data_IF_355104675790
#
_entry.id   IF_355104675790
#
_cell.length_a   1.000
_cell.length_b   1.000
_cell.length_c   1.000
_cell.angle_alpha   90.00
_cell.angle_beta   90.00
_cell.angle_gamma   90.00
#
_symmetry.space_group_name_H-M   'P 1'
#
loop_
_entity.id
_entity.type
_entity.pdbx_description
1 polymer ?
#
# COMPACT_ATOMS: atom_id res chain seq x y z
N UNK A 1 -3.21 -56.41 61.76
CA UNK A 1 -2.00 -56.26 61.84
C UNK A 1 -1.53 -55.21 61.32
N UNK A 2 -0.72 -54.29 62.09
CA UNK A 2 0.16 -53.30 61.60
C UNK A 2 1.35 -54.11 60.61
N UNK A 3 1.45 -52.97 59.39
CA UNK A 3 2.28 -51.91 59.13
C UNK A 3 2.45 -52.06 57.44
N UNK A 4 3.08 -50.46 57.19
CA UNK A 4 4.27 -49.62 57.49
C UNK A 4 4.36 -49.05 56.49
N UNK A 5 4.04 -47.52 56.20
CA UNK A 5 4.33 -46.33 55.26
C UNK A 5 5.43 -46.68 54.73
N UNK A 6 5.66 -45.72 53.21
CA UNK A 6 6.73 -45.11 52.86
C UNK A 6 6.02 -44.19 51.47
N UNK A 7 6.30 -43.12 51.95
CA UNK A 7 5.93 -42.11 51.19
C UNK A 7 7.12 -42.01 49.83
N UNK A 8 6.96 -41.63 48.90
CA UNK A 8 7.28 -40.40 48.10
C UNK A 8 6.98 -39.51 47.52
N UNK A 9 6.91 -38.32 48.00
CA UNK A 9 6.06 -37.08 47.15
C UNK A 9 7.16 -36.68 46.59
N UNK A 10 6.54 -36.06 45.00
CA UNK A 10 6.89 -34.47 44.57
C UNK A 10 6.12 -34.03 43.66
N UNK A 11 6.17 -32.90 42.72
CA UNK A 11 4.90 -32.11 43.25
C UNK A 11 4.08 -31.60 41.24
N UNK A 12 2.90 -30.98 41.66
CA UNK A 12 2.44 -30.29 39.89
C UNK A 12 3.23 -29.12 39.64
N UNK A 13 3.24 -29.65 38.12
CA UNK A 13 3.40 -28.06 37.45
C UNK A 13 3.07 -28.41 35.90
N UNK A 14 1.42 -28.23 36.13
CA UNK A 14 0.52 -27.36 34.82
C UNK A 14 1.36 -26.31 34.46
N UNK A 15 2.08 -26.58 33.67
CA UNK A 15 2.82 -25.08 33.12
C UNK A 15 1.68 -24.58 31.71
N UNK A 16 0.47 -23.79 32.36
CA UNK A 16 -0.10 -23.21 31.51
C UNK A 16 0.32 -22.18 30.85
N UNK A 17 1.02 -22.75 29.04
CA UNK A 17 1.56 -21.80 28.12
C UNK A 17 0.35 -20.56 28.10
N UNK A 18 0.02 -19.51 28.63
CA UNK A 18 -0.75 -18.62 28.04
C UNK A 18 -0.35 -17.45 26.66
N UNK A 19 -0.41 -18.17 25.94
CA UNK A 19 -0.86 -17.39 24.43
C UNK A 19 -1.75 -16.27 24.18
N UNK A 20 -0.55 -15.21 24.67
CA UNK A 20 -0.87 -14.10 24.29
C UNK A 20 -1.14 -13.65 22.49
N UNK A 21 -2.70 -13.51 22.56
CA UNK A 21 -2.95 -12.81 21.53
C UNK A 21 -3.00 -11.35 21.07
N UNK A 22 -1.52 -11.12 20.59
CA UNK A 22 -1.35 -10.23 20.37
C UNK A 22 -2.48 -9.34 19.30
N UNK A 23 -3.61 -8.75 20.31
CA UNK A 23 -4.32 -7.66 19.14
C UNK A 23 -3.72 -7.06 18.05
N UNK A 24 -3.17 -7.15 16.91
CA UNK A 24 -2.95 -6.57 15.73
C UNK A 24 -4.09 -5.15 15.84
N UNK A 25 -3.48 -4.05 16.54
CA UNK A 25 -4.31 -2.81 16.63
C UNK A 25 -4.40 -2.54 15.15
N UNK A 26 -5.56 -1.93 14.49
CA UNK A 26 -5.99 -1.60 13.11
C UNK A 26 -5.55 -0.38 13.63
N UNK A 27 -4.62 0.29 12.96
CA UNK A 27 -4.55 1.87 12.74
C UNK A 27 -4.87 2.36 12.01
N UNK A 28 -5.89 3.48 12.44
CA UNK A 28 -6.98 4.09 11.26
C UNK A 28 -6.60 3.86 9.62
N UNK A 29 -6.78 2.98 8.99
CA UNK A 29 -6.84 3.05 7.61
C UNK A 29 -8.07 4.33 6.97
N UNK A 30 -8.11 4.87 6.15
CA UNK A 30 -8.56 6.28 5.67
C UNK A 30 -9.63 5.43 4.83
N UNK A 31 -10.82 5.08 4.03
CA UNK A 31 -11.57 4.33 3.27
C UNK A 31 -11.56 4.50 2.09
N UNK A 32 -10.99 4.36 0.69
CA UNK A 32 -11.53 4.55 -0.65
C UNK A 32 -12.52 5.61 -0.66
N UNK A 33 -12.41 6.81 -1.46
CA UNK A 33 -13.35 7.78 -2.18
C UNK A 33 -13.94 8.70 -0.51
N UNK A 34 -13.32 8.49 0.85
CA UNK A 34 -13.85 9.44 2.15
C UNK A 34 -13.48 10.27 2.23
N UNK A 35 -11.96 10.81 1.53
CA UNK A 35 -11.65 12.32 1.60
C UNK A 35 -11.68 12.36 0.04
N UNK A 36 -12.10 13.75 -0.06
CA UNK A 36 -11.95 14.61 -1.27
C UNK A 36 -10.60 14.88 -2.06
N UNK A 37 -10.20 14.76 -2.80
CA UNK A 37 -9.37 15.51 -4.15
C UNK A 37 -9.65 16.92 -3.93
N UNK A 38 -8.75 18.27 -3.27
CA UNK A 38 -9.34 19.37 -3.53
C UNK A 38 -8.09 19.88 -4.15
N UNK A 39 -8.06 20.85 -5.04
CA UNK A 39 -6.99 22.03 -5.67
C UNK A 39 -5.17 20.57 -6.33
N UNK A 40 -6.10 19.56 -6.62
CA UNK A 40 -5.21 18.50 -7.04
C UNK A 40 -4.47 17.74 -6.08
N UNK A 41 -4.65 17.55 -4.72
CA UNK A 41 -4.11 17.67 -3.23
C UNK A 41 -4.85 16.26 -2.51
N UNK A 42 -4.75 15.72 -1.70
CA UNK A 42 -4.69 14.96 -0.94
C UNK A 42 -3.74 15.09 0.32
N UNK A 43 -4.29 15.71 1.27
CA UNK A 43 -3.67 16.16 2.33
C UNK A 43 -3.25 15.33 3.18
N UNK A 44 -4.39 14.45 3.86
CA UNK A 44 -4.64 13.47 4.77
C UNK A 44 -3.82 12.18 4.17
N UNK A 45 -3.03 11.49 5.15
CA UNK A 45 -2.29 10.12 4.87
C UNK A 45 -3.43 9.08 5.13
N UNK A 46 -3.32 8.11 4.35
CA UNK A 46 -4.47 7.04 4.29
C UNK A 46 -4.19 5.93 4.99
N UNK A 47 -3.39 6.07 6.14
CA UNK A 47 -2.86 5.38 7.17
C UNK A 47 -1.95 6.00 7.96
N UNK A 48 -1.76 5.98 9.31
CA UNK A 48 -1.02 6.46 10.35
C UNK A 48 0.40 6.04 10.12
N UNK A 49 0.74 5.07 9.34
CA UNK A 49 2.33 4.35 8.77
C UNK A 49 2.87 5.15 8.09
N UNK A 50 3.83 5.30 8.39
CA UNK A 50 4.95 6.45 7.46
C UNK A 50 4.86 5.09 5.91
N UNK A 51 5.29 5.58 4.95
CA UNK A 51 5.47 5.16 3.25
C UNK A 51 6.59 4.71 3.61
N UNK A 52 6.48 3.59 3.03
CA UNK A 52 8.04 2.83 2.66
C UNK A 52 8.69 2.64 1.63
N UNK A 53 9.83 3.34 1.00
CA UNK A 53 10.20 3.77 -0.59
C UNK A 53 10.41 2.42 -0.89
N UNK A 54 11.08 1.40 -0.47
CA UNK A 54 11.44 0.04 -0.74
C UNK A 54 10.25 -0.82 -0.62
N UNK A 55 9.15 -0.59 -0.12
CA UNK A 55 8.14 -1.35 -0.42
C UNK A 55 7.55 -0.71 -1.38
N UNK A 56 7.64 0.61 -1.68
CA UNK A 56 6.73 1.10 -2.58
C UNK A 56 7.23 1.33 -4.09
N UNK A 57 8.53 0.77 -4.07
CA UNK A 57 9.31 0.49 -5.58
C UNK A 57 8.87 -0.86 -5.59
N UNK A 58 8.99 -1.70 -4.90
CA UNK A 58 8.32 -3.38 -5.37
C UNK A 58 6.99 -3.29 -5.66
N UNK A 59 6.25 -2.19 -5.19
CA UNK A 59 4.71 -2.57 -5.29
C UNK A 59 4.55 -1.63 -6.69
N UNK A 60 4.99 -0.55 -7.35
CA UNK A 60 5.08 -0.23 -8.24
C UNK A 60 5.67 -0.80 -9.45
N UNK A 61 6.58 -1.52 -9.16
CA UNK A 61 6.88 -2.73 -10.54
C UNK A 61 6.28 -3.83 -10.35
N UNK A 62 5.51 -4.24 -9.21
CA UNK A 62 4.61 -5.45 -9.51
C UNK A 62 3.38 -5.65 -10.31
N UNK A 63 3.26 -6.66 -11.33
CA UNK A 63 2.73 -6.62 -12.40
C UNK A 63 1.03 -6.73 -11.94
N UNK A 64 0.52 -7.40 -10.51
CA UNK A 64 -0.26 -7.65 -9.93
C UNK A 64 -0.66 -6.83 -8.94
N UNK A 65 -0.06 -5.61 -8.94
CA UNK A 65 -0.55 -4.01 -7.82
C UNK A 65 -0.34 -3.14 -9.01
N UNK A 66 0.99 -2.01 -8.63
CA UNK A 66 1.08 -1.30 -9.62
C UNK A 66 0.65 -0.99 -10.90
N UNK A 67 1.88 -2.17 -11.20
CA UNK A 67 2.41 -2.47 -12.48
C UNK A 67 2.59 -1.07 -13.35
N UNK A 68 3.44 -0.12 -12.70
CA UNK A 68 2.75 1.39 -13.16
C UNK A 68 4.40 1.39 -14.62
N UNK A 69 5.27 0.41 -14.39
CA UNK A 69 6.48 0.37 -15.64
C UNK A 69 5.42 -0.07 -17.23
N UNK A 70 4.48 -0.40 -16.70
CA UNK A 70 3.60 -1.01 -18.29
C UNK A 70 3.13 0.38 -18.82
N UNK A 71 3.05 1.62 -18.11
CA UNK A 71 2.94 3.17 -18.74
C UNK A 71 3.98 3.65 -18.40
N UNK A 72 5.33 3.97 -17.75
CA UNK A 72 5.79 4.41 -17.16
C UNK A 72 7.62 4.21 -17.32
N UNK A 73 8.16 4.98 -17.58
CA UNK A 73 9.55 4.66 -17.58
C UNK A 73 10.52 5.67 -16.28
N UNK A 74 11.04 4.85 -15.74
CA UNK A 74 12.13 5.87 -15.30
C UNK A 74 13.90 4.70 -14.93
N UNK A 75 14.47 5.89 -14.73
CA UNK A 75 16.27 4.79 -14.75
C UNK A 75 16.50 4.36 -13.45
N UNK A 76 15.66 4.52 -12.07
CA UNK A 76 16.10 3.85 -10.91
C UNK A 76 15.52 2.48 -10.78
N UNK A 77 14.60 2.15 -12.23
CA UNK A 77 14.53 0.70 -12.30
C UNK A 77 14.86 0.17 -13.45
N UNK A 78 15.86 0.51 -14.09
CA UNK A 78 16.59 0.19 -15.35
C UNK A 78 16.84 -1.03 -15.62
N UNK A 79 16.96 -1.96 -14.37
CA UNK A 79 17.29 -3.41 -14.67
C UNK A 79 15.93 -4.36 -14.90
N UNK A 80 14.36 -3.87 -14.91
CA UNK A 80 13.42 -3.94 -14.85
C UNK A 80 13.38 -3.42 -16.58
N UNK A 81 12.83 -4.82 -17.48
CA UNK A 81 12.95 -4.84 -19.00
C UNK A 81 11.56 -3.93 -19.57
N UNK A 82 11.52 -3.61 -20.64
CA UNK A 82 10.35 -3.10 -21.26
C UNK A 82 9.07 -2.36 -20.69
N UNK A 83 10.00 -1.16 -20.24
CA UNK A 83 9.16 -0.10 -19.88
C UNK A 83 7.98 0.47 -20.67
N UNK A 84 7.05 0.95 -20.44
CA UNK A 84 6.19 1.53 -21.19
C UNK A 84 6.32 3.06 -21.43
N UNK A 85 5.83 3.37 -22.49
CA UNK A 85 6.17 5.20 -23.40
C UNK A 85 4.83 5.27 -23.16
N UNK A 86 3.65 5.48 -22.57
CA UNK A 86 2.38 5.83 -22.53
C UNK A 86 2.12 7.01 -21.84
N UNK A 87 2.52 7.20 -20.30
CA UNK A 87 2.99 7.99 -19.57
C UNK A 87 4.35 8.69 -19.93
N UNK A 88 4.26 10.05 -19.05
CA UNK A 88 5.78 10.69 -19.20
C UNK A 88 6.84 9.71 -18.08
N UNK A 89 7.86 9.77 -18.41
CA UNK A 89 8.79 9.29 -17.74
C UNK A 89 8.81 9.83 -16.30
N UNK A 90 9.26 9.66 -15.31
CA UNK A 90 8.64 9.77 -14.04
C UNK A 90 10.46 9.75 -13.24
N UNK A 91 11.50 10.08 -13.56
CA UNK A 91 12.68 10.81 -13.69
C UNK A 91 12.33 12.00 -13.36
N UNK A 92 12.47 12.86 -12.21
CA UNK A 92 12.05 14.25 -11.37
C UNK A 92 10.86 14.65 -11.13
N UNK A 93 9.97 13.46 -10.61
CA UNK A 93 8.63 13.24 -10.43
C UNK A 93 8.39 14.04 -9.22
N UNK A 94 9.39 14.07 -7.85
CA UNK A 94 9.16 14.66 -6.88
C UNK A 94 9.79 15.78 -6.67
N UNK A 95 10.76 16.92 -7.91
CA UNK A 95 10.65 18.21 -8.38
C UNK A 95 9.38 18.74 -8.93
N UNK A 96 8.70 18.01 -9.05
CA UNK A 96 7.36 18.44 -10.13
C UNK A 96 6.07 18.41 -9.05
N UNK A 97 6.01 17.30 -8.39
CA UNK A 97 5.20 17.40 -7.87
C UNK A 97 4.99 16.73 -6.32
N UNK A 98 4.26 17.90 -5.32
CA UNK A 98 4.21 17.38 -3.74
C UNK A 98 4.24 15.72 -3.69
N UNK A 99 4.23 15.59 -2.19
CA UNK A 99 3.89 14.53 -2.00
C UNK A 99 2.26 14.20 -2.13
N UNK A 100 1.32 15.44 -2.08
CA UNK A 100 0.32 15.53 -1.48
C UNK A 100 -0.34 15.44 -3.18
N UNK A 101 0.07 16.17 -3.76
CA UNK A 101 -0.33 15.77 -5.00
C UNK A 101 0.09 14.41 -6.12
N UNK A 102 1.07 14.04 -5.61
CA UNK A 102 1.13 12.73 -5.84
C UNK A 102 0.24 11.40 -5.25
N UNK A 103 0.04 11.54 -4.13
CA UNK A 103 -0.94 10.67 -3.67
C UNK A 103 -2.69 11.06 -4.01
N UNK A 104 -2.94 12.05 -4.16
CA UNK A 104 -3.76 12.23 -5.00
C UNK A 104 -4.35 11.77 -6.56
N UNK A 105 -2.64 12.09 -7.39
CA UNK A 105 -2.98 11.45 -8.77
C UNK A 105 -2.64 9.67 -8.50
N UNK A 106 -2.22 9.15 -7.42
CA UNK A 106 -2.30 7.68 -7.44
C UNK A 106 -3.13 6.93 -6.67
N UNK A 107 -4.31 7.92 -6.02
CA UNK A 107 -5.39 7.78 -5.41
C UNK A 107 -6.42 7.56 -6.32
N UNK A 108 -6.60 8.64 -6.95
CA UNK A 108 -7.63 8.72 -8.19
C UNK A 108 -7.24 9.55 -9.34
N UNK A 109 -6.41 9.09 -10.34
CA UNK A 109 -5.76 10.29 -11.22
C UNK A 109 -7.10 10.86 -12.22
N UNK A 110 -8.19 10.32 -12.17
CA UNK A 110 -9.36 10.62 -12.82
C UNK A 110 -9.84 11.82 -12.25
N UNK A 111 -9.54 12.10 -11.11
CA UNK A 111 -10.15 12.94 -10.14
C UNK A 111 -9.15 14.65 -10.05
N UNK A 112 -7.94 14.16 -11.06
CA UNK A 112 -6.52 15.03 -10.99
C UNK A 112 -7.18 15.59 -12.49
N UNK A 113 -6.92 14.66 -13.56
CA UNK A 113 -6.47 14.88 -14.66
C UNK A 113 -7.31 14.85 -16.03
N UNK A 114 -8.84 14.38 -15.15
CA UNK A 114 -10.42 14.31 -15.63
C UNK A 114 -10.22 12.70 -16.90
N UNK A 115 -11.72 12.62 -17.10
CA UNK A 115 -11.63 11.31 -17.90
C UNK A 115 -10.87 10.67 -19.26
N UNK A 116 -9.89 11.33 -19.38
CA UNK A 116 -9.45 11.16 -20.49
C UNK A 116 -7.81 11.00 -20.07
N UNK A 117 -7.90 10.68 -18.84
CA UNK A 117 -6.67 10.31 -18.87
C UNK A 117 -6.61 8.27 -18.31
N UNK A 118 -6.14 7.49 -19.42
CA UNK A 118 -5.60 6.20 -19.14
C UNK A 118 -5.25 5.85 -17.80
N UNK A 119 -4.58 6.74 -17.17
CA UNK A 119 -4.09 6.44 -15.40
C UNK A 119 -5.45 5.80 -14.85
N UNK A 120 -5.11 4.57 -14.17
CA UNK A 120 -6.18 4.02 -13.37
C UNK A 120 -6.25 5.20 -12.08
N UNK A 121 -7.27 4.60 -11.53
CA UNK A 121 -6.82 5.20 -10.16
C UNK A 121 -6.94 3.93 -9.14
N UNK A 122 -5.79 3.60 -8.50
CA UNK A 122 -5.47 2.74 -7.53
C UNK A 122 -5.96 2.79 -6.32
N UNK A 123 -6.39 3.67 -5.37
CA UNK A 123 -7.27 3.77 -4.04
C UNK A 123 -8.60 4.64 -3.97
N UNK A 124 -9.71 3.78 -5.33
CA UNK A 124 -10.63 4.45 -5.99
C UNK A 124 -11.72 3.03 -6.11
N UNK A 125 -13.05 3.50 -5.23
CA UNK A 125 -14.18 2.61 -5.71
C UNK A 125 -14.84 2.60 -7.10
N UNK A 126 -14.40 4.33 -7.55
CA UNK A 126 -15.06 5.17 -8.59
C UNK A 126 -14.27 4.53 -10.08
N UNK A 127 -14.75 2.68 -9.83
CA UNK A 127 -14.48 2.13 -11.35
C UNK A 127 -15.17 1.99 -12.27
N UNK A 128 -14.75 1.51 -13.66
CA UNK A 128 -15.79 1.29 -14.59
C UNK A 128 -17.26 0.32 -14.35
N UNK A 129 -17.58 -0.01 -15.73
CA UNK A 129 -19.02 -0.48 -15.77
C UNK A 129 -18.70 -1.68 -15.13
N UNK A 130 -18.16 -2.41 -15.96
CA UNK A 130 -18.07 -4.16 -15.73
C UNK A 130 -16.85 -4.69 -14.79
N UNK A 131 -17.11 -4.20 -13.59
CA UNK A 131 -15.82 -5.12 -12.70
C UNK A 131 -16.24 -6.38 -12.44
N UNK A 132 -14.86 -7.01 -12.60
CA UNK A 132 -14.77 -8.37 -12.61
C UNK A 132 -15.42 -8.93 -11.03
N UNK A 133 -16.37 -9.86 -10.79
CA UNK A 133 -17.48 -10.40 -9.32
C UNK A 133 -16.23 -10.16 -8.21
N UNK A 134 -15.28 -10.98 -8.27
CA UNK A 134 -13.82 -10.86 -7.62
C UNK A 134 -13.28 -9.60 -6.95
N UNK A 135 -13.44 -9.01 -8.16
CA UNK A 135 -12.42 -7.72 -7.43
C UNK A 135 -13.57 -6.62 -6.74
N UNK A 136 -15.11 -6.60 -7.55
CA UNK A 136 -15.75 -5.71 -6.59
C UNK A 136 -15.47 -5.39 -5.48
N UNK A 137 -15.69 -3.96 -4.66
CA UNK A 137 -15.30 -3.71 -3.70
C UNK A 137 -13.83 -3.84 -3.15
N UNK A 138 -13.49 -3.62 -4.06
CA UNK A 138 -12.12 -3.84 -3.76
C UNK A 138 -11.28 -2.61 -4.66
N UNK A 139 -9.97 -1.93 -3.95
CA UNK A 139 -9.22 -1.14 -4.37
C UNK A 139 -7.74 -2.00 -5.40
N UNK A 140 -7.03 -1.68 -6.23
CA UNK A 140 -5.69 -2.07 -6.82
C UNK A 140 -4.79 -2.19 -5.89
N UNK A 141 -4.60 -1.14 -5.09
CA UNK A 141 -3.38 -0.85 -3.77
C UNK A 141 -4.33 -1.20 -2.48
N UNK A 142 -3.47 -1.20 -1.53
CA UNK A 142 -3.62 -0.64 -0.03
C UNK A 142 -3.74 0.36 0.50
N UNK A 143 -4.32 1.17 1.20
CA UNK A 143 -3.67 2.11 1.42
C UNK A 143 -2.54 2.53 1.94
N UNK A 144 -1.94 1.55 2.42
CA UNK A 144 -0.36 1.47 2.87
C UNK A 144 0.41 1.18 1.66
N UNK A 145 0.26 0.52 0.82
CA UNK A 145 0.89 0.89 -0.59
C UNK A 145 0.66 2.17 -1.77
N UNK A 146 -0.37 2.91 -1.04
CA UNK A 146 -0.55 3.82 -1.73
C UNK A 146 0.87 5.14 -1.39
N UNK A 147 0.48 5.09 0.21
CA UNK A 147 1.41 5.52 0.94
C UNK A 147 3.16 4.83 0.73
N UNK A 148 3.66 3.75 0.48
CA UNK A 148 4.70 3.00 -0.10
C UNK A 148 4.84 3.98 -1.71
N UNK A 149 4.33 3.80 -2.30
CA UNK A 149 4.32 4.31 -3.51
C UNK A 149 4.53 5.68 -3.64
N UNK A 150 4.22 6.55 -2.87
CA UNK A 150 4.08 7.59 -2.68
C UNK A 150 5.56 7.98 -2.37
N UNK A 151 6.00 7.64 -1.26
CA UNK A 151 7.31 7.83 -0.57
C UNK A 151 8.20 7.05 -1.92
N UNK A 152 8.37 6.08 -2.61
CA UNK A 152 8.99 6.31 -3.51
C UNK A 152 9.30 7.03 -4.50
N UNK A 153 7.71 7.72 -5.22
CA UNK A 153 7.96 8.71 -6.27
C UNK A 153 8.57 10.14 -5.18
N UNK A 154 8.48 10.36 -4.24
CA UNK A 154 9.42 11.05 -3.56
C UNK A 154 10.83 10.98 -3.77
N UNK A 155 11.61 9.63 -4.10
CA UNK A 155 13.02 9.33 -4.28
C UNK A 155 12.98 9.43 -5.49
N UNK A 156 12.33 9.94 -7.03
CA UNK A 156 12.30 9.88 -7.92
C UNK A 156 12.84 11.60 -8.23
N UNK A 157 14.32 12.09 -8.09
CA UNK A 157 14.23 13.66 -8.47
C UNK A 157 15.27 13.33 -9.48
N UNK A 158 15.52 14.94 -10.08
CA UNK A 158 16.23 15.35 -11.19
C UNK A 158 17.86 14.94 -10.64
N UNK A 159 18.74 14.46 -11.21
CA UNK A 159 20.15 14.44 -11.11
C UNK A 159 21.10 15.55 -11.42
#
# INVERSE_FOLDING_TARGET
>A
MRTGATLTSLPALLAGLAVMAASVATAGTVAPDSVPIVDMELTQTLTDAKGNPAAGREAFADRKKGNCLACHANTDLKEQLFHGEVGPVLDGVADRWSADQLRAIVVNSKDVFGEQTIMPGFYTLKVGVNVAEENAGQTILTAQEVEDVVAYLMTLKDN
#
